data_IF_509306079073
#
_entry.id   IF_509306079073
#
_cell.length_a   1.000
_cell.length_b   1.000
_cell.length_c   1.000
_cell.angle_alpha   90.00
_cell.angle_beta   90.00
_cell.angle_gamma   90.00
#
_symmetry.space_group_name_H-M   'P 1'
#
loop_
_entity.id
_entity.type
_entity.pdbx_description
1 polymer ?
#
# COMPACT_ATOMS: atom_id res chain seq x y z
N UNK A 1 -7.51 -38.70 33.81
CA UNK A 1 -6.44 -38.19 32.91
C UNK A 1 -6.90 -37.57 31.74
N UNK A 2 -7.02 -36.66 31.98
CA UNK A 2 -7.91 -35.77 30.80
C UNK A 2 -6.85 -35.02 29.89
N UNK A 3 -7.30 -35.87 28.60
CA UNK A 3 -6.50 -35.31 27.32
C UNK A 3 -6.64 -33.97 27.29
N UNK A 4 -5.94 -32.45 27.54
CA UNK A 4 -6.07 -31.60 26.49
C UNK A 4 -6.16 -31.26 25.17
N UNK A 5 -7.02 -31.07 24.63
CA UNK A 5 -7.05 -30.81 23.00
C UNK A 5 -5.91 -30.27 22.59
N UNK A 6 -5.36 -30.97 21.76
CA UNK A 6 -4.13 -30.45 20.77
C UNK A 6 -4.60 -29.07 20.21
N UNK A 7 -3.14 -28.21 20.61
CA UNK A 7 -3.41 -26.76 19.85
C UNK A 7 -3.45 -26.78 18.22
N UNK A 8 -3.96 -26.80 18.16
CA UNK A 8 -4.12 -26.60 16.54
C UNK A 8 -3.23 -25.34 16.34
N UNK A 9 -2.14 -25.40 15.44
CA UNK A 9 -1.30 -24.98 14.99
C UNK A 9 -2.72 -23.78 14.37
N UNK A 10 -2.51 -22.77 13.94
CA UNK A 10 -3.20 -21.98 13.65
C UNK A 10 -2.01 -21.59 12.17
N UNK A 11 -2.02 -21.94 10.98
CA UNK A 11 -1.22 -21.79 9.74
C UNK A 11 -1.40 -20.28 9.94
N UNK A 12 -0.34 -19.50 9.31
CA UNK A 12 -0.25 -17.98 9.45
C UNK A 12 -1.33 -17.59 8.22
N UNK A 13 -2.35 -16.89 8.87
CA UNK A 13 -3.21 -16.71 8.11
C UNK A 13 -2.74 -15.49 7.20
N UNK A 14 -2.78 -15.85 5.76
CA UNK A 14 -2.45 -14.93 4.31
C UNK A 14 -3.19 -13.81 4.80
N UNK A 15 -2.58 -12.59 4.69
CA UNK A 15 -3.30 -11.13 4.77
C UNK A 15 -3.40 -10.79 3.28
N UNK A 16 -2.36 -11.02 2.06
CA UNK A 16 -2.84 -11.03 0.74
C UNK A 16 -2.86 -12.03 0.19
N UNK A 17 -3.76 -12.58 -0.72
CA UNK A 17 -3.44 -13.91 -0.93
C UNK A 17 -2.69 -13.41 -2.68
N UNK A 18 -2.49 -12.45 -2.87
CA UNK A 18 -1.86 -12.07 -4.62
C UNK A 18 -1.72 -10.68 -3.70
N UNK A 19 -0.30 -10.34 -4.80
CA UNK A 19 0.27 -9.13 -4.72
C UNK A 19 0.88 -8.91 -5.99
N UNK A 20 0.16 -7.64 -6.71
CA UNK A 20 0.75 -6.81 -7.52
C UNK A 20 1.96 -5.85 -7.70
N UNK A 21 2.15 -6.03 -8.45
CA UNK A 21 3.25 -4.45 -8.19
C UNK A 21 3.75 -4.17 -9.50
N UNK A 22 3.16 -2.48 -9.59
CA UNK A 22 3.46 -1.82 -10.81
C UNK A 22 5.01 -1.47 -11.08
N UNK A 23 5.49 -1.82 -12.28
CA UNK A 23 7.37 -1.93 -11.99
C UNK A 23 7.52 -0.63 -13.63
N UNK A 24 8.72 -0.38 -13.01
CA UNK A 24 9.40 0.86 -13.91
C UNK A 24 10.86 0.54 -13.61
N UNK A 25 11.53 1.88 -14.47
CA UNK A 25 13.13 1.35 -14.34
C UNK A 25 13.48 2.14 -12.99
N UNK A 26 12.73 2.88 -12.00
CA UNK A 26 12.87 3.27 -10.72
C UNK A 26 13.04 3.05 -9.73
N UNK A 27 14.29 3.33 -9.09
CA UNK A 27 14.49 2.69 -7.05
C UNK A 27 13.71 2.62 -6.88
N UNK A 28 12.33 3.83 -6.59
CA UNK A 28 10.94 3.09 -6.24
C UNK A 28 10.21 2.22 -6.15
N UNK A 29 10.48 1.79 -7.71
CA UNK A 29 9.54 0.37 -8.26
C UNK A 29 9.77 -0.64 -7.80
N UNK A 30 11.37 -0.78 -7.93
CA UNK A 30 12.24 -1.81 -6.96
C UNK A 30 11.86 -2.26 -5.70
N UNK A 31 11.95 -0.69 -4.77
CA UNK A 31 11.64 -0.76 -3.68
C UNK A 31 10.10 -1.49 -3.41
N UNK A 32 9.38 -0.62 -4.41
CA UNK A 32 8.00 -1.15 -3.76
C UNK A 32 7.97 -2.77 -4.06
N UNK A 33 8.55 -3.45 -4.68
CA UNK A 33 8.74 -5.18 -5.25
C UNK A 33 9.18 -5.28 -3.84
N UNK A 34 10.12 -5.28 -3.07
CA UNK A 34 10.72 -5.74 -2.20
C UNK A 34 9.95 -5.48 -1.04
N UNK A 35 9.29 -4.48 -1.21
CA UNK A 35 8.49 -4.32 0.26
C UNK A 35 7.10 -4.77 0.15
N UNK A 36 6.74 -4.78 -0.99
CA UNK A 36 5.80 -6.36 -1.69
C UNK A 36 5.67 -7.40 -1.08
N UNK A 37 7.43 -8.21 -1.50
CA UNK A 37 7.55 -9.15 -1.63
C UNK A 37 7.63 -10.22 -0.39
N UNK A 38 8.17 -8.71 0.92
CA UNK A 38 8.14 -8.93 2.29
C UNK A 38 6.14 -9.28 2.90
N UNK A 39 5.63 -8.40 2.32
CA UNK A 39 4.37 -8.76 3.11
C UNK A 39 3.57 -9.51 1.87
N UNK A 40 3.80 -10.31 1.17
CA UNK A 40 2.93 -11.11 0.23
C UNK A 40 3.57 -12.94 1.03
N UNK A 41 2.56 -13.28 1.62
CA UNK A 41 2.21 -14.83 1.87
C UNK A 41 1.82 -15.63 0.22
N UNK A 42 1.62 -14.90 -0.59
CA UNK A 42 1.15 -15.60 -1.59
C UNK A 42 1.45 -15.38 -2.85
N UNK A 43 0.87 -15.61 -3.91
CA UNK A 43 1.37 -14.94 -5.56
C UNK A 43 1.98 -13.18 -5.64
N UNK A 44 3.03 -13.19 -6.17
CA UNK A 44 3.58 -12.01 -6.27
C UNK A 44 3.68 -12.00 -8.03
N UNK A 45 2.92 -10.60 -8.09
CA UNK A 45 3.01 -10.24 -9.48
C UNK A 45 3.80 -9.28 -10.08
N UNK A 46 4.55 -9.45 -10.79
CA UNK A 46 5.54 -7.78 -11.37
C UNK A 46 4.81 -7.55 -12.79
N UNK A 47 4.24 -6.34 -12.67
CA UNK A 47 3.11 -5.90 -14.13
C UNK A 47 4.33 -4.25 -14.39
N UNK A 48 5.25 -4.72 -15.84
CA UNK A 48 5.55 -3.37 -16.63
C UNK A 48 4.42 -3.39 -17.67
N UNK A 49 3.98 -1.76 -17.75
CA UNK A 49 3.33 -1.54 -19.38
C UNK A 49 4.42 -0.66 -19.86
N UNK A 50 4.17 -0.59 -21.44
CA UNK A 50 4.90 -0.14 -22.46
C UNK A 50 3.62 0.67 -23.26
N UNK A 51 4.01 1.53 -23.89
CA UNK A 51 2.80 2.24 -24.56
C UNK A 51 2.71 4.08 -24.18
N UNK A 52 1.17 4.01 -24.80
CA UNK A 52 0.97 5.51 -24.63
C UNK A 52 1.11 6.00 -22.98
N UNK A 53 1.85 6.41 -22.68
CA UNK A 53 2.40 7.83 -21.47
C UNK A 53 1.15 9.04 -21.22
N UNK A 54 0.37 8.40 -20.06
CA UNK A 54 -0.53 9.46 -20.38
C UNK A 54 -0.12 11.03 -20.13
N UNK A 55 0.91 11.07 -19.78
CA UNK A 55 1.71 12.58 -19.86
C UNK A 55 1.40 13.07 -21.13
N UNK A 56 1.78 12.60 -22.67
CA UNK A 56 0.91 13.09 -23.63
C UNK A 56 -0.15 13.77 -23.91
N UNK A 57 -1.04 13.73 -23.15
CA UNK A 57 -2.36 14.46 -22.90
C UNK A 57 -2.53 15.86 -22.01
N UNK A 58 -1.19 16.22 -22.11
CA UNK A 58 -0.90 17.81 -21.40
C UNK A 58 0.05 18.45 -21.83
N UNK A 59 -0.08 18.96 -23.40
CA UNK A 59 0.34 20.00 -23.30
C UNK A 59 1.63 20.13 -23.83
N UNK A 60 1.95 19.41 -25.39
CA UNK A 60 2.60 20.24 -26.38
C UNK A 60 2.00 20.90 -27.37
N UNK A 61 2.53 22.18 -27.24
CA UNK A 61 1.89 22.85 -28.62
C UNK A 61 2.30 22.73 -30.00
N UNK A 62 3.44 21.71 -30.25
CA UNK A 62 3.02 21.38 -31.44
C UNK A 62 2.97 19.85 -32.01
N UNK A 63 2.09 19.10 -33.17
CA UNK A 63 2.15 18.47 -33.65
C UNK A 63 3.21 17.77 -34.01
N UNK A 64 4.08 17.84 -33.33
CA UNK A 64 5.02 16.11 -33.92
C UNK A 64 4.76 15.12 -33.79
N UNK A 65 4.20 13.92 -34.59
CA UNK A 65 4.31 12.74 -34.29
C UNK A 65 5.78 12.29 -33.66
N UNK A 66 5.89 12.19 -32.46
CA UNK A 66 6.83 11.46 -32.15
C UNK A 66 7.14 9.83 -32.37
N UNK A 67 8.00 9.42 -33.16
CA UNK A 67 7.88 8.41 -34.15
C UNK A 67 7.91 7.36 -32.51
N UNK A 68 6.60 6.45 -32.62
CA UNK A 68 5.93 5.68 -31.40
C UNK A 68 7.13 4.13 -31.75
N UNK A 69 8.46 4.14 -31.42
CA UNK A 69 8.62 2.88 -31.59
C UNK A 69 8.34 1.95 -30.13
N UNK A 70 7.40 1.56 -30.51
CA UNK A 70 6.16 0.23 -29.98
C UNK A 70 7.28 -1.07 -29.50
N UNK A 71 8.15 -0.92 -30.49
CA UNK A 71 9.49 -2.17 -30.04
C UNK A 71 10.77 -2.14 -28.86
N UNK A 72 10.92 -0.23 -29.03
CA UNK A 72 12.16 0.06 -27.92
C UNK A 72 11.20 0.45 -26.77
N UNK A 73 10.39 1.14 -26.52
CA UNK A 73 9.48 0.82 -25.15
C UNK A 73 9.30 -0.96 -24.60
N UNK A 74 8.68 -1.31 -24.89
CA UNK A 74 8.36 -2.84 -24.88
C UNK A 74 10.00 -3.77 -24.40
N UNK A 75 11.02 -3.65 -24.82
CA UNK A 75 12.16 -3.88 -24.45
C UNK A 75 12.68 -3.26 -23.00
N UNK A 76 12.28 -1.81 -23.32
CA UNK A 76 12.92 -1.33 -21.98
C UNK A 76 11.71 -1.56 -20.58
N UNK A 77 10.79 -1.59 -20.98
CA UNK A 77 9.67 -2.54 -19.60
C UNK A 77 10.65 -4.05 -19.44
N UNK A 78 10.61 -5.11 -20.91
CA UNK A 78 11.05 -6.25 -20.15
C UNK A 78 12.26 -6.17 -19.23
N UNK A 79 13.28 -4.97 -19.45
CA UNK A 79 14.68 -4.96 -19.03
C UNK A 79 14.08 -4.40 -17.55
N UNK A 80 13.13 -3.63 -17.77
CA UNK A 80 13.09 -2.96 -16.17
C UNK A 80 12.43 -4.40 -15.42
N UNK A 81 11.50 -5.32 -16.01
CA UNK A 81 11.12 -6.70 -15.09
C UNK A 81 11.68 -7.47 -14.75
N UNK A 82 12.67 -7.31 -15.84
CA UNK A 82 13.78 -8.58 -15.66
C UNK A 82 14.50 -8.28 -14.35
N UNK A 83 14.98 -7.12 -14.39
CA UNK A 83 16.36 -6.52 -12.78
C UNK A 83 15.42 -6.71 -11.88
N UNK A 84 13.91 -6.00 -12.18
CA UNK A 84 12.74 -6.23 -10.49
C UNK A 84 13.11 -7.83 -10.08
N UNK A 85 12.73 -8.21 -11.06
CA UNK A 85 12.47 -10.04 -10.71
C UNK A 85 14.05 -10.51 -10.18
N UNK A 86 14.71 -9.98 -10.36
CA UNK A 86 16.46 -10.78 -9.94
C UNK A 86 16.13 -10.03 -8.18
N UNK A 87 16.16 -8.47 -7.94
CA UNK A 87 16.35 -8.29 -6.86
C UNK A 87 15.50 -8.76 -5.86
N UNK A 88 13.91 -9.38 -5.93
CA UNK A 88 12.59 -10.60 -5.60
C UNK A 88 12.68 -11.97 -6.13
N UNK A 89 13.94 -12.63 -6.06
CA UNK A 89 13.98 -13.92 -7.06
C UNK A 89 13.22 -14.90 -5.89
N UNK A 90 13.85 -14.36 -4.65
CA UNK A 90 13.59 -15.35 -3.19
C UNK A 90 11.52 -15.20 -3.18
N UNK A 91 11.02 -14.43 -3.55
CA UNK A 91 9.68 -14.59 -3.76
C UNK A 91 8.97 -15.41 -4.70
N UNK A 92 9.88 -16.26 -5.72
CA UNK A 92 9.51 -16.70 -7.27
C UNK A 92 8.52 -15.39 -7.58
N UNK A 93 8.49 -14.27 -8.27
CA UNK A 93 8.01 -13.76 -9.08
C UNK A 93 7.50 -14.44 -10.19
N UNK A 94 6.20 -14.28 -10.95
CA UNK A 94 5.38 -13.84 -12.21
C UNK A 94 5.97 -12.34 -12.32
N UNK A 95 6.28 -12.58 -13.99
CA UNK A 95 6.60 -11.07 -14.32
C UNK A 95 5.02 -11.41 -15.78
N UNK A 96 4.68 -9.70 -15.75
CA UNK A 96 3.61 -9.49 -17.43
C UNK A 96 4.17 -8.01 -17.75
N UNK A 97 4.33 -8.00 -18.89
CA UNK A 97 4.20 -6.83 -19.55
C UNK A 97 3.35 -6.57 -20.66
N UNK A 98 2.37 -5.58 -20.91
CA UNK A 98 1.24 -5.48 -20.79
C UNK A 98 1.46 -3.67 -21.72
N UNK A 99 0.75 -3.99 -23.05
CA UNK A 99 0.52 -2.77 -23.71
C UNK A 99 -0.73 -1.51 -23.08
N UNK A 100 -0.03 -0.48 -22.83
CA UNK A 100 -1.12 0.38 -22.20
C UNK A 100 -0.40 1.60 -21.22
N UNK A 101 -1.29 1.47 -20.11
CA UNK A 101 -1.17 2.51 -18.75
C UNK A 101 -1.01 1.45 -18.01
N UNK A 102 0.36 1.45 -16.88
CA UNK A 102 0.25 0.58 -15.75
C UNK A 102 -0.91 0.53 -14.63
N UNK A 103 -1.41 1.91 -14.16
CA UNK A 103 -2.06 1.80 -13.42
C UNK A 103 -3.46 1.09 -13.49
N UNK A 104 -3.97 1.72 -14.83
CA UNK A 104 -5.68 0.95 -15.05
C UNK A 104 -5.22 -0.66 -15.44
N UNK A 105 -3.96 -0.85 -16.23
CA UNK A 105 -3.60 -2.26 -15.98
C UNK A 105 -3.41 -3.67 -14.41
N UNK A 106 -2.83 -2.52 -13.56
CA UNK A 106 -3.12 -2.90 -12.10
C UNK A 106 -4.16 -3.22 -11.80
N UNK A 107 -5.29 -2.44 -11.45
CA UNK A 107 -6.66 -2.17 -11.36
C UNK A 107 -7.76 -2.92 -12.07
N UNK A 108 -7.10 -3.20 -13.53
CA UNK A 108 -7.89 -4.56 -13.65
C UNK A 108 -8.10 -5.94 -13.72
N UNK A 109 -6.39 -5.89 -13.21
CA UNK A 109 -5.72 -7.09 -12.99
C UNK A 109 -6.37 -7.43 -11.38
N UNK A 110 -6.18 -6.70 -10.33
CA UNK A 110 -6.86 -6.76 -8.90
C UNK A 110 -8.57 -6.69 -9.04
N UNK A 111 -9.28 -6.48 -9.77
CA UNK A 111 -10.55 -6.83 -10.22
C UNK A 111 -10.97 -8.46 -10.25
N UNK A 112 -10.09 -8.77 -10.27
CA UNK A 112 -9.67 -10.33 -11.15
C UNK A 112 -10.34 -11.89 -9.75
N UNK A 113 -9.30 -11.13 -8.83
CA UNK A 113 -9.59 -11.51 -7.65
C UNK A 113 -9.61 -10.86 -6.04
N UNK A 114 -10.37 -11.50 -5.23
CA UNK A 114 -10.33 -10.49 -4.26
C UNK A 114 -8.72 -11.04 -3.56
N UNK A 115 -9.26 -10.30 -2.03
CA UNK A 115 -7.90 -10.48 -1.25
C UNK A 115 -6.05 -10.11 -1.60
N UNK A 116 -6.48 -9.17 -2.65
CA UNK A 116 -5.26 -8.52 -3.62
C UNK A 116 -4.52 -7.48 -2.94
N UNK A 117 -3.29 -7.38 -3.06
CA UNK A 117 -2.81 -6.00 -2.74
C UNK A 117 -2.05 -5.44 -3.83
N UNK A 118 -2.44 -4.15 -3.96
CA UNK A 118 -1.82 -3.21 -5.27
C UNK A 118 -0.37 -2.57 -4.73
N UNK A 119 0.75 -2.66 -5.11
CA UNK A 119 1.77 -2.05 -4.40
C UNK A 119 2.43 -1.61 -5.59
N UNK A 120 2.78 -0.30 -5.21
CA UNK A 120 3.62 1.26 -6.68
C UNK A 120 4.11 1.87 -5.64
N UNK A 121 6.07 2.50 -6.32
CA UNK A 121 6.56 3.37 -5.94
C UNK A 121 5.62 4.68 -5.76
N UNK A 122 6.16 5.33 -4.56
CA UNK A 122 5.74 6.96 -4.57
C UNK A 122 5.90 7.59 -5.65
N UNK A 123 6.87 7.33 -6.43
CA UNK A 123 6.93 8.23 -7.54
C UNK A 123 7.34 7.02 -8.98
N UNK A 124 7.84 7.72 -10.07
CA UNK A 124 8.05 6.75 -10.92
C UNK A 124 9.60 7.36 -11.85
N UNK A 125 10.02 7.03 -13.14
CA UNK A 125 11.29 7.73 -13.73
C UNK A 125 10.56 9.23 -13.88
N UNK A 126 9.55 9.41 -14.59
CA UNK A 126 9.63 11.20 -14.29
C UNK A 126 9.38 11.85 -13.08
N UNK A 127 10.13 12.42 -11.90
CA UNK A 127 10.28 12.36 -10.81
C UNK A 127 10.26 13.91 -11.61
N UNK A 128 9.17 14.67 -10.54
CA UNK A 128 9.21 16.45 -10.69
C UNK A 128 9.34 16.54 -9.42
N UNK A 129 10.20 17.74 -9.09
CA UNK A 129 10.38 18.67 -8.14
C UNK A 129 9.32 18.95 -8.10
N UNK A 130 9.07 18.96 -6.77
CA UNK A 130 7.54 19.09 -6.09
C UNK A 130 6.45 18.46 -6.14
N UNK A 131 6.81 17.83 -7.03
CA UNK A 131 5.15 16.43 -6.64
C UNK A 131 5.89 15.70 -5.76
N UNK A 132 5.00 15.26 -4.92
CA UNK A 132 4.59 14.47 -3.72
C UNK A 132 4.56 12.99 -3.75
N UNK A 133 3.61 12.60 -5.34
CA UNK A 133 3.30 11.55 -5.13
C UNK A 133 3.05 11.40 -7.20
N UNK A 134 3.73 10.56 -7.04
CA UNK A 134 3.94 10.47 -8.99
C UNK A 134 2.04 9.89 -9.45
N UNK A 135 1.94 10.63 -11.06
CA UNK A 135 0.82 9.95 -11.27
C UNK A 135 0.15 8.62 -11.42
N UNK A 136 0.97 7.31 -11.31
CA UNK A 136 0.34 5.96 -11.04
C UNK A 136 0.39 5.90 -9.73
N UNK A 137 1.34 6.24 -9.07
CA UNK A 137 0.34 5.52 -7.69
C UNK A 137 -1.06 6.90 -6.78
N UNK A 138 -0.87 7.94 -7.31
CA UNK A 138 -2.61 8.79 -7.28
C UNK A 138 -3.53 7.98 -8.17
N UNK A 139 -2.99 7.63 -8.94
CA UNK A 139 -4.38 6.95 -9.78
C UNK A 139 -5.08 5.53 -9.09
N UNK A 140 -3.76 4.86 -8.40
CA UNK A 140 -4.05 3.65 -8.03
C UNK A 140 -4.45 3.79 -6.77
N UNK A 141 -4.42 4.83 -5.82
CA UNK A 141 -4.75 4.86 -4.47
C UNK A 141 -6.32 5.57 -4.77
N UNK A 142 -6.27 6.27 -5.57
CA UNK A 142 -8.12 6.95 -5.84
C UNK A 142 -8.90 5.57 -6.83
N UNK A 143 -8.70 4.86 -7.50
CA UNK A 143 -9.39 4.19 -8.21
C UNK A 143 -8.87 1.94 -8.08
N UNK A 144 -8.16 2.17 -7.25
CA UNK A 144 -8.11 0.47 -6.79
C UNK A 144 -9.17 0.16 -6.29
N UNK A 145 -10.06 -1.30 -6.07
CA UNK A 145 -10.54 -2.00 -5.82
C UNK A 145 -10.21 -2.36 -4.47
N UNK A 146 -8.41 -2.59 -4.47
CA UNK A 146 -8.08 -3.15 -3.00
C UNK A 146 -7.40 -2.28 -2.22
N UNK A 147 -6.75 -3.40 -1.13
CA UNK A 147 -5.60 -2.32 -0.50
C UNK A 147 -4.46 -1.85 -1.14
N UNK A 148 -3.94 -1.09 -1.15
CA UNK A 148 -2.98 -0.60 -1.45
C UNK A 148 -1.37 0.22 -0.98
N UNK A 149 -0.52 -0.22 -1.19
CA UNK A 149 0.81 -0.11 -0.20
C UNK A 149 1.83 1.06 -1.41
N UNK A 150 1.78 1.83 -1.04
CA UNK A 150 2.68 3.37 -1.58
C UNK A 150 4.19 3.24 -1.03
N UNK A 151 4.92 2.52 -1.92
CA UNK A 151 6.42 2.37 -0.92
C UNK A 151 6.66 3.40 -1.40
N UNK A 152 8.06 4.07 0.06
CA UNK A 152 8.95 5.08 -0.12
C UNK A 152 10.09 4.26 0.42
N UNK A 153 11.55 4.50 -0.54
CA UNK A 153 12.55 4.26 0.13
C UNK A 153 13.35 4.23 1.40
N UNK A 154 13.86 2.65 1.78
CA UNK A 154 13.67 3.47 3.61
C UNK A 154 15.76 2.47 3.35
N UNK A 155 16.17 2.90 4.20
CA UNK A 155 17.79 2.25 3.88
C UNK A 155 18.28 0.63 4.92
N UNK A 156 17.11 0.21 5.56
CA UNK A 156 16.82 -1.00 6.35
C UNK A 156 15.69 -2.00 6.54
N UNK A 157 16.06 -3.24 6.75
CA UNK A 157 15.33 -4.09 6.85
C UNK A 157 13.55 -3.55 7.08
N UNK A 158 12.69 -4.19 6.56
CA UNK A 158 11.26 -3.71 6.76
C UNK A 158 10.20 -4.63 6.86
N UNK A 159 9.55 -4.56 7.75
CA UNK A 159 9.27 -3.05 8.50
C UNK A 159 10.04 -3.31 9.82
N UNK A 160 10.52 -2.69 10.69
CA UNK A 160 11.22 -2.44 11.87
C UNK A 160 9.98 -2.05 12.84
N UNK A 161 9.64 -0.98 12.35
CA UNK A 161 7.98 -0.20 13.09
C UNK A 161 6.97 0.04 12.51
N UNK A 162 5.95 -0.08 12.70
CA UNK A 162 4.29 0.37 12.05
C UNK A 162 3.74 1.21 13.29
N UNK A 163 3.39 2.02 12.35
CA UNK A 163 2.23 3.10 12.78
C UNK A 163 0.55 2.94 12.56
N UNK A 164 -0.51 2.64 13.02
CA UNK A 164 -1.36 2.78 12.82
C UNK A 164 -2.46 4.39 12.91
N UNK A 165 -3.38 4.80 12.04
CA UNK A 165 -3.79 5.73 12.07
C UNK A 165 -5.45 5.35 13.13
N UNK A 166 -6.07 5.83 14.57
CA UNK A 166 -6.77 5.60 14.19
C UNK A 166 -8.09 6.49 14.50
N UNK A 167 -9.28 6.29 14.39
CA UNK A 167 -10.69 7.51 14.41
C UNK A 167 -11.73 6.81 15.19
N UNK A 168 -11.53 5.31 14.96
CA UNK A 168 -13.03 4.60 15.52
C UNK A 168 -13.92 4.20 14.74
N UNK A 169 -13.31 4.49 13.39
CA UNK A 169 -14.22 3.97 12.36
C UNK A 169 -14.08 2.84 12.12
N UNK A 170 -15.04 1.82 11.39
CA UNK A 170 -14.52 0.36 10.76
C UNK A 170 -13.53 0.42 9.87
N UNK A 171 -13.03 1.67 9.14
CA UNK A 171 -12.04 1.19 8.10
C UNK A 171 -10.74 1.85 9.05
N UNK A 172 -10.84 1.91 10.17
CA UNK A 172 -9.62 2.38 10.70
C UNK A 172 -9.60 1.04 11.63
N UNK A 173 -10.83 0.13 12.31
CA UNK A 173 -10.50 -0.62 12.69
C UNK A 173 -9.87 -2.16 12.08
N UNK A 174 -10.24 -1.52 10.49
CA UNK A 174 -9.52 -3.05 9.71
C UNK A 174 -8.15 -2.55 9.23
N UNK A 175 -7.88 -1.56 9.64
CA UNK A 175 -6.77 -0.65 9.46
C UNK A 175 -5.48 -1.57 10.78
N UNK A 176 -6.05 -1.12 11.59
CA UNK A 176 -5.15 -1.83 12.96
C UNK A 176 -5.34 -3.30 12.91
N UNK A 177 -6.45 -3.90 12.68
CA UNK A 177 -6.20 -5.73 12.90
C UNK A 177 -4.98 -6.45 11.80
N UNK A 178 -4.92 -5.66 10.36
CA UNK A 178 -3.97 -5.93 9.75
C UNK A 178 -2.91 -5.37 10.30
N UNK A 179 -2.66 -4.09 10.63
CA UNK A 179 -1.14 -3.46 11.04
C UNK A 179 -0.90 -4.66 12.54
N UNK A 180 -1.97 -4.96 13.34
CA UNK A 180 -1.29 -5.94 14.19
C UNK A 180 -0.56 -7.73 14.00
N UNK A 181 -1.67 -8.00 12.92
CA UNK A 181 -1.29 -8.86 12.04
C UNK A 181 0.07 -8.64 11.42
N UNK A 182 0.55 -7.88 11.09
CA UNK A 182 1.86 -7.56 10.40
C UNK A 182 3.07 -7.27 11.68
N UNK A 183 2.58 -7.07 12.38
CA UNK A 183 3.72 -6.31 13.59
C UNK A 183 3.84 -7.76 14.10
N UNK A 184 2.83 -8.73 14.45
CA UNK A 184 3.29 -9.95 15.01
C UNK A 184 3.97 -10.52 14.00
N UNK A 185 3.68 -10.72 12.63
CA UNK A 185 4.87 -11.95 11.81
C UNK A 185 5.75 -11.33 11.34
N UNK A 186 6.12 -9.86 11.55
CA UNK A 186 7.63 -9.70 11.33
C UNK A 186 8.15 -9.51 13.00
N UNK A 187 7.37 -9.73 13.97
CA UNK A 187 8.05 -9.52 15.28
C UNK A 187 8.25 -7.86 15.87
N UNK A 188 7.55 -6.56 14.90
CA UNK A 188 7.91 -5.72 15.32
C UNK A 188 7.00 -4.85 15.74
N UNK A 189 7.71 -3.56 16.25
CA UNK A 189 6.70 -2.20 17.09
C UNK A 189 6.18 -2.49 16.23
N UNK A 190 4.38 -2.26 17.00
CA UNK A 190 3.24 -1.35 16.22
C UNK A 190 2.73 -0.47 17.15
N UNK A 191 2.97 1.08 16.72
CA UNK A 191 1.90 2.23 17.83
C UNK A 191 0.83 2.34 17.22
N UNK A 192 -0.56 2.34 17.52
CA UNK A 192 -1.36 3.60 17.64
C UNK A 192 -1.40 4.64 17.82
N UNK A 193 -1.86 5.18 17.01
CA UNK A 193 -2.06 6.85 16.91
C UNK A 193 -3.52 7.05 16.97
N UNK A 194 -3.73 7.94 17.79
CA UNK A 194 -4.78 8.95 17.74
C UNK A 194 -4.88 10.14 17.62
N UNK A 195 -5.41 11.28 16.92
CA UNK A 195 -5.62 12.50 16.25
C UNK A 195 -6.82 13.15 16.90
N UNK A 196 -7.13 13.92 17.93
CA UNK A 196 -8.30 14.97 18.47
C UNK A 196 -8.53 15.78 17.34
N UNK A 197 -7.60 16.53 16.99
CA UNK A 197 -7.48 17.51 16.15
C UNK A 197 -8.76 17.94 15.24
N UNK A 198 -9.46 18.57 15.50
CA UNK A 198 -10.90 19.13 14.23
C UNK A 198 -12.08 17.72 14.28
N UNK A 199 -11.65 16.71 14.20
CA UNK A 199 -12.27 15.49 13.85
C UNK A 199 -12.54 14.79 14.84
N UNK A 200 -13.70 14.27 14.56
CA UNK A 200 -14.94 12.96 15.63
C UNK A 200 -13.30 12.27 15.49
N UNK A 201 -13.84 11.83 16.65
CA UNK A 201 -13.19 10.13 17.33
C UNK A 201 -14.15 9.48 18.21
N UNK A 202 -14.36 8.50 17.45
CA UNK A 202 -14.88 7.57 18.60
C UNK A 202 -14.10 6.75 19.37
N UNK A 203 -14.53 7.40 20.81
CA UNK A 203 -13.04 6.62 21.73
C UNK A 203 -13.60 6.20 22.39
N UNK A 204 -15.20 5.21 22.46
CA UNK A 204 -15.50 3.81 23.28
C UNK A 204 -14.96 2.99 21.97
N UNK A 205 -15.05 3.13 20.66
CA UNK A 205 -14.37 1.86 19.72
C UNK A 205 -12.83 2.29 19.73
N UNK A 206 -12.12 3.28 20.24
CA UNK A 206 -10.94 3.64 20.41
C UNK A 206 -10.43 2.41 21.09
N UNK A 207 -11.50 2.67 22.42
CA UNK A 207 -10.83 2.11 23.35
C UNK A 207 -11.32 0.58 23.65
N UNK A 208 -11.64 0.04 23.09
CA UNK A 208 -12.15 -1.50 22.93
C UNK A 208 -11.15 -1.47 21.79
N UNK A 209 -10.42 -1.08 20.85
CA UNK A 209 -9.85 -1.84 19.80
C UNK A 209 -8.27 -1.96 20.17
N UNK A 210 -7.84 -0.63 21.32
CA UNK A 210 -6.27 -0.37 20.73
C UNK A 210 -6.15 -0.46 23.07
N UNK A 211 -6.96 -0.31 23.81
CA UNK A 211 -7.09 0.76 25.21
C UNK A 211 -5.98 1.75 25.30
N UNK A 212 -5.03 1.18 26.25
CA UNK A 212 -4.10 2.36 26.61
C UNK A 212 -3.12 2.24 25.45
N UNK A 213 -2.84 1.41 24.86
CA UNK A 213 -1.70 1.27 23.90
C UNK A 213 -1.91 2.00 22.88
N UNK A 214 -1.67 3.27 23.20
CA UNK A 214 -1.94 4.26 22.27
C UNK A 214 -1.11 5.46 22.20
N UNK A 215 -1.23 6.28 21.37
CA UNK A 215 -0.15 8.05 21.49
C UNK A 215 -1.50 8.83 21.22
N UNK A 216 -1.98 9.62 22.24
CA UNK A 216 -3.44 10.27 22.13
C UNK A 216 -2.46 11.97 21.33
N UNK A 217 -2.56 12.19 20.24
CA UNK A 217 -2.48 13.41 20.03
C UNK A 217 -3.47 14.37 19.84
N UNK A 218 -3.04 16.03 20.17
CA UNK A 218 -3.93 16.85 20.03
C UNK A 218 -3.94 17.63 18.66
N UNK A 219 -3.18 17.23 18.02
CA UNK A 219 -3.10 17.68 16.43
C UNK A 219 -3.77 17.26 15.68
N UNK A 220 -4.36 17.55 14.21
CA UNK A 220 -4.88 17.51 13.36
C UNK A 220 -4.22 15.83 12.54
N UNK A 221 -5.37 14.98 11.98
CA UNK A 221 -4.97 13.66 11.76
C UNK A 221 -3.64 13.50 10.96
N UNK A 222 -3.69 14.78 9.76
CA UNK A 222 -2.45 14.77 8.97
C UNK A 222 -1.15 15.03 9.17
N UNK A 223 -1.17 16.20 10.13
CA UNK A 223 0.04 16.81 10.46
C UNK A 223 0.26 15.64 11.54
N UNK A 224 -0.16 14.85 12.43
CA UNK A 224 0.19 13.42 13.39
C UNK A 224 0.37 12.64 12.80
N UNK A 225 -0.23 11.73 11.95
CA UNK A 225 0.30 10.71 10.98
C UNK A 225 1.33 10.87 10.50
N UNK A 226 1.64 12.18 9.50
CA UNK A 226 2.97 12.62 9.62
C UNK A 226 3.90 12.60 9.86
N UNK A 227 3.78 13.40 10.74
CA UNK A 227 5.10 13.18 12.01
C UNK A 227 5.23 11.69 12.38
N UNK A 228 4.22 11.17 12.58
CA UNK A 228 4.59 9.54 13.26
C UNK A 228 5.29 8.83 11.91
N UNK A 229 4.96 9.07 10.84
CA UNK A 229 5.73 8.67 9.65
C UNK A 229 7.27 8.98 9.80
N UNK A 230 7.81 9.83 10.32
CA UNK A 230 9.25 9.98 10.21
C UNK A 230 9.99 9.01 10.65
N UNK A 231 9.70 7.96 11.78
CA UNK A 231 10.05 7.14 12.54
C UNK A 231 9.70 5.70 12.63
N UNK A 232 8.46 5.55 11.29
CA UNK A 232 8.39 4.82 11.32
C UNK A 232 8.80 4.10 9.86
N UNK A 233 8.58 2.38 9.17
CA UNK A 233 9.25 2.45 8.27
C UNK A 233 7.62 2.23 7.56
N UNK A 234 6.44 1.82 7.59
CA UNK A 234 4.95 1.72 7.60
C UNK A 234 3.98 2.14 8.39
N UNK A 235 3.04 3.15 7.58
CA UNK A 235 2.08 4.21 8.07
C UNK A 235 0.91 3.41 7.81
N UNK A 236 -0.09 2.72 8.46
CA UNK A 236 -1.42 1.61 8.04
C UNK A 236 -2.21 2.78 8.27
N UNK A 237 -2.86 3.28 7.32
CA UNK A 237 -4.43 4.02 7.58
C UNK A 237 -5.53 3.22 6.92
N UNK A 238 -6.71 2.94 7.30
CA UNK A 238 -8.32 3.13 6.64
C UNK A 238 -8.16 3.58 5.26
N UNK A 239 -9.27 2.99 4.32
CA UNK A 239 -8.91 4.00 3.02
C UNK A 239 -10.17 5.46 3.20
N UNK A 240 -10.47 4.90 4.61
CA UNK A 240 -11.95 5.92 4.81
C UNK A 240 -11.82 6.26 6.27
N UNK A 241 -12.56 7.09 6.73
CA UNK A 241 -12.69 7.65 8.12
C UNK A 241 -14.36 7.85 8.36
N UNK A 242 -15.03 7.92 9.51
CA UNK A 242 -15.89 8.51 9.82
C UNK A 242 -16.79 9.34 9.22
N UNK A 243 -16.62 9.96 8.34
CA UNK A 243 -17.58 11.07 7.62
C UNK A 243 -17.29 10.34 5.96
N UNK A 244 -16.30 9.99 5.74
CA UNK A 244 -15.87 10.02 4.28
C UNK A 244 -17.57 9.01 3.66
N UNK A 245 -17.32 9.77 1.95
CA UNK A 245 -18.67 9.42 1.20
C UNK A 245 -18.09 8.51 -0.02
N UNK A 246 -16.39 9.41 0.17
CA UNK A 246 -15.98 9.10 -1.42
C UNK A 246 -15.03 7.32 -1.01
N UNK A 247 -14.89 7.21 -2.19
CA UNK A 247 -13.60 6.05 -2.24
C UNK A 247 -12.58 5.96 -1.29
N UNK A 248 -11.93 6.77 -1.26
CA UNK A 248 -10.56 6.76 -0.21
C UNK A 248 -11.09 8.78 0.27
N UNK A 249 -10.87 8.62 1.47
CA UNK A 249 -10.78 9.54 2.61
C UNK A 249 -9.71 10.70 2.64
N UNK A 250 -10.14 12.12 3.02
CA UNK A 250 -9.13 13.22 2.53
C UNK A 250 -7.68 13.06 3.65
N UNK A 251 -8.22 12.48 4.70
CA UNK A 251 -6.84 12.36 5.72
C UNK A 251 -6.10 11.22 4.98
N UNK A 252 -6.77 9.95 4.74
CA UNK A 252 -5.86 8.72 3.87
C UNK A 252 -4.58 9.04 2.81
N UNK A 253 -5.38 10.15 1.74
CA UNK A 253 -5.44 10.65 0.71
C UNK A 253 -3.86 11.74 1.05
N UNK A 254 -4.48 12.36 1.62
CA UNK A 254 -2.74 13.74 2.01
C UNK A 254 -1.73 13.11 3.00
N UNK A 255 -2.15 11.78 3.88
CA UNK A 255 -1.51 11.07 4.38
C UNK A 255 -0.26 10.64 3.22
N UNK A 256 -1.12 9.45 2.78
CA UNK A 256 -0.45 9.32 1.32
C UNK A 256 1.27 9.81 0.40
N UNK A 257 0.19 11.40 0.25
CA UNK A 257 0.97 12.42 -0.30
C UNK A 257 2.27 12.74 0.37
N UNK A 258 2.10 12.95 1.65
CA UNK A 258 2.87 13.66 2.59
C UNK A 258 3.86 13.00 3.47
N UNK A 259 3.57 12.00 3.62
CA UNK A 259 3.93 10.74 5.04
C UNK A 259 5.56 10.48 4.41
N UNK A 260 6.14 10.24 5.47
CA UNK A 260 8.12 10.27 4.56
C UNK A 260 8.28 8.63 5.10
N UNK A 261 7.64 7.91 5.60
CA UNK A 261 7.37 6.17 5.64
C UNK A 261 6.77 5.54 4.04
N UNK A 262 6.41 4.42 4.38
CA UNK A 262 5.39 3.31 2.91
C UNK A 262 4.52 3.84 3.76
N UNK A 263 3.52 3.79 3.04
CA UNK A 263 1.69 3.90 3.52
C UNK A 263 0.69 2.83 2.92
N UNK A 264 0.58 1.95 4.02
CA UNK A 264 -0.37 1.09 3.59
C UNK A 264 -1.66 1.58 3.41
N UNK A 265 -2.82 1.66 2.42
CA UNK A 265 -3.93 2.29 2.42
C UNK A 265 -5.01 1.04 2.64
N UNK A 266 -5.51 0.79 3.93
CA UNK A 266 -6.56 -0.88 4.19
C UNK A 266 -7.66 -0.20 3.55
N UNK A 267 -8.74 -1.25 2.93
CA UNK A 267 -9.65 -1.67 2.33
C UNK A 267 -10.48 -2.76 3.16
N UNK A 268 -11.97 -2.34 2.99
CA UNK A 268 -12.38 -3.19 3.64
C UNK A 268 -12.38 -5.33 3.44
N UNK A 269 -12.19 -5.11 2.61
CA UNK A 269 -11.86 -6.96 1.83
C UNK A 269 -11.35 -7.42 2.70
N UNK A 270 -10.00 -6.67 3.36
CA UNK A 270 -8.97 -7.19 3.87
C UNK A 270 -9.18 -7.74 4.71
N UNK A 271 -10.38 -6.80 5.81
CA UNK A 271 -10.61 -6.75 7.37
C UNK A 271 -11.15 -8.32 7.38
N UNK A 272 -12.15 -8.23 6.51
CA UNK A 272 -13.18 -9.58 7.00
C UNK A 272 -12.68 -11.41 7.15
N UNK A 273 -11.30 -11.36 6.47
CA UNK A 273 -10.72 -12.89 6.96
C UNK A 273 -10.05 -11.95 8.34
N UNK A 274 -10.00 -11.04 8.99
CA UNK A 274 -8.92 -10.80 9.91
C UNK A 274 -10.32 -11.33 11.36
N UNK A 275 -11.69 -11.12 10.74
CA UNK A 275 -13.11 -11.28 11.78
C UNK A 275 -12.97 -12.16 12.35
N UNK A 276 -12.57 -13.70 11.16
CA UNK A 276 -13.07 -15.10 11.59
C UNK A 276 -12.21 -15.59 12.96
N UNK A 277 -11.65 -14.46 13.61
CA UNK A 277 -11.22 -15.35 14.93
C UNK A 277 -11.63 -14.90 16.45
N UNK A 278 -12.40 -13.89 16.52
CA UNK A 278 -12.84 -13.89 17.41
C UNK A 278 -14.32 -14.86 18.60
N UNK A 279 -15.02 -15.83 18.09
CA UNK A 279 -15.82 -16.24 18.45
C UNK A 279 -15.95 -17.72 18.70
#
# INVERSE_FOLDING_TARGET
MTVLPEQTELEPRTLFSRVLVGVDSSEESSEAARQAAALAHGRLTLLAAYGVTADFAAGTPMGIPAYYDGDLHREAAEDALSRVREDVAAADPTGKVVRGVVWDALIREAEREQDTLIAVGSHGVGRMAGISLGAVATNVIHKAPCSVLVARKRSAAFPRKIVVGIDGSPESAAAYAVAKQLAEGFETELVAVVAHGGVPVDRHLVDTLVGHYREDLPDKPVPALVAASADADLLVVGSRGLHSLKALGSVSERVAHQARSSVLIVREHVAANCRGAGQ
#
